data_IF_411810765729
#
_entry.id   IF_411810765729
#
_cell.length_a   1.000
_cell.length_b   1.000
_cell.length_c   1.000
_cell.angle_alpha   90.00
_cell.angle_beta   90.00
_cell.angle_gamma   90.00
#
_symmetry.space_group_name_H-M   'P 1'
#
loop_
_entity.id
_entity.type
_entity.pdbx_description
1 polymer ?
#
# COMPACT_ATOMS: atom_id res chain seq x y z
N UNK A 1 45.90 -5.09 -9.51
CA UNK A 1 45.14 -4.33 -9.85
C UNK A 1 43.81 -5.50 -10.14
N UNK A 2 44.11 -6.31 -10.47
CA UNK A 2 42.90 -7.13 -10.38
C UNK A 2 42.09 -7.59 -9.01
N UNK A 3 43.08 -7.71 -7.77
CA UNK A 3 42.51 -7.81 -6.77
C UNK A 3 41.87 -7.36 -5.76
N UNK A 4 41.83 -5.85 -6.22
CA UNK A 4 41.03 -5.02 -5.66
C UNK A 4 39.32 -4.62 -6.05
N UNK A 5 39.21 -5.15 -6.99
CA UNK A 5 37.71 -5.20 -7.54
C UNK A 5 37.30 -5.86 -7.04
N UNK A 6 37.91 -7.45 -6.91
CA UNK A 6 37.09 -8.21 -6.32
C UNK A 6 36.52 -8.06 -4.79
N UNK A 7 37.78 -7.56 -4.22
CA UNK A 7 37.16 -6.76 -2.14
C UNK A 7 36.37 -5.84 -2.48
N UNK A 8 36.08 -5.02 -3.48
CA UNK A 8 35.25 -3.72 -3.43
C UNK A 8 33.45 -4.76 -3.59
N UNK A 9 33.47 -5.42 -4.70
CA UNK A 9 32.64 -6.32 -5.20
C UNK A 9 31.76 -7.10 -3.82
N UNK A 10 32.70 -7.47 -2.83
CA UNK A 10 32.45 -8.38 -1.70
C UNK A 10 31.75 -7.56 -0.57
N UNK A 11 32.16 -6.43 -0.89
CA UNK A 11 31.79 -5.43 0.58
C UNK A 11 30.18 -4.54 0.01
N UNK A 12 30.24 -3.96 -0.97
CA UNK A 12 29.57 -3.26 -1.78
C UNK A 12 28.17 -4.14 -2.20
N UNK A 13 28.60 -5.30 -2.94
CA UNK A 13 27.49 -6.12 -3.17
C UNK A 13 26.29 -6.49 -1.57
N UNK A 14 26.45 -6.74 -1.07
CA UNK A 14 25.57 -7.14 0.04
C UNK A 14 25.25 -6.13 0.40
N UNK A 15 25.64 -4.75 0.35
CA UNK A 15 25.83 -3.14 0.77
C UNK A 15 24.08 -2.44 -0.13
N UNK A 16 24.49 -2.85 -1.84
CA UNK A 16 23.24 -2.26 -2.41
C UNK A 16 22.21 -3.60 -2.22
N UNK A 17 22.28 -4.77 -2.07
CA UNK A 17 21.50 -5.67 -1.85
C UNK A 17 20.17 -5.06 -1.13
N UNK A 18 21.06 -4.56 0.32
CA UNK A 18 20.38 -4.21 1.09
C UNK A 18 19.54 -3.20 0.97
N UNK A 19 20.02 -2.19 0.43
CA UNK A 19 19.61 -0.57 0.21
C UNK A 19 19.15 -1.17 -1.40
N UNK A 20 18.54 -1.95 -2.16
CA UNK A 20 17.50 -2.24 -2.80
C UNK A 20 16.11 -2.94 -2.34
N UNK A 21 16.57 -4.20 -1.15
CA UNK A 21 15.74 -4.57 -0.87
C UNK A 21 14.72 -3.43 0.37
N UNK A 22 15.56 -2.79 0.79
CA UNK A 22 14.68 -1.37 1.73
C UNK A 22 13.90 -0.31 0.46
N UNK A 23 14.46 0.14 -0.33
CA UNK A 23 14.08 0.79 -1.81
C UNK A 23 12.76 0.17 -2.17
N UNK A 24 13.06 -1.42 -2.39
CA UNK A 24 11.60 -1.88 -2.42
C UNK A 24 10.50 -2.28 -1.38
N UNK A 25 10.56 -2.05 -0.33
CA UNK A 25 9.89 -2.31 1.21
C UNK A 25 9.62 -0.70 0.71
N UNK A 26 9.94 0.35 0.58
CA UNK A 26 9.76 1.76 0.87
C UNK A 26 8.59 1.75 -0.29
N UNK A 27 8.69 1.64 -1.76
CA UNK A 27 7.62 1.97 -2.82
C UNK A 27 6.79 0.96 -2.44
N UNK A 28 6.90 -0.49 -1.63
CA UNK A 28 5.98 -1.48 -2.02
C UNK A 28 4.63 -0.71 -0.84
N UNK A 29 5.40 -0.25 0.28
CA UNK A 29 4.58 0.37 1.49
C UNK A 29 3.84 1.59 0.81
N UNK A 30 4.21 2.53 0.56
CA UNK A 30 3.43 3.84 -0.67
C UNK A 30 2.23 2.63 -1.06
N UNK A 31 2.96 1.71 -2.28
CA UNK A 31 1.94 1.60 -2.61
C UNK A 31 0.43 0.71 -2.25
N UNK A 32 0.71 0.00 -0.97
CA UNK A 32 -0.21 -0.52 0.28
C UNK A 32 -1.42 0.82 1.05
N UNK A 33 -0.52 1.77 1.17
CA UNK A 33 -1.04 2.95 1.71
C UNK A 33 -1.96 3.71 0.72
N UNK A 34 -1.39 4.00 -0.34
CA UNK A 34 -2.77 4.58 -1.93
C UNK A 34 -2.94 3.73 -2.20
N UNK A 35 -3.58 2.20 -2.19
CA UNK A 35 -4.35 1.15 -2.77
C UNK A 35 -5.65 1.37 -1.37
N UNK A 36 -4.95 1.02 0.07
CA UNK A 36 -6.39 1.48 1.01
C UNK A 36 -7.02 2.92 1.24
N UNK A 37 -6.12 3.99 0.52
CA UNK A 37 -7.07 5.16 0.28
C UNK A 37 -7.44 4.93 -0.72
N UNK A 38 -7.47 4.55 -1.62
CA UNK A 38 -8.25 4.40 -2.92
C UNK A 38 -9.72 3.56 -2.94
N UNK A 39 -9.13 2.35 -2.71
CA UNK A 39 -10.26 1.71 -1.66
C UNK A 39 -11.43 2.23 -1.21
N UNK A 40 -11.01 3.06 0.02
CA UNK A 40 -12.13 3.84 0.87
C UNK A 40 -12.33 5.41 -0.02
N UNK A 41 -12.13 5.72 -0.91
CA UNK A 41 -12.40 6.86 -1.60
C UNK A 41 -13.63 6.21 -2.45
N UNK A 42 -13.76 4.88 -3.54
CA UNK A 42 -14.24 4.22 -4.31
C UNK A 42 -15.62 4.00 -3.40
N UNK A 43 -15.52 3.48 -2.16
CA UNK A 43 -16.46 3.29 -1.25
C UNK A 43 -17.27 4.42 -0.90
N UNK A 44 -16.60 5.38 -0.34
CA UNK A 44 -17.66 6.73 -0.60
C UNK A 44 -18.06 7.04 -1.29
N UNK A 45 -18.04 6.82 -2.63
CA UNK A 45 -18.59 6.99 -3.77
C UNK A 45 -19.79 5.98 -4.58
N UNK A 46 -19.60 5.14 -3.97
CA UNK A 46 -20.61 3.91 -3.90
C UNK A 46 -22.10 3.58 -3.14
N UNK A 47 -23.13 3.97 -3.47
CA UNK A 47 -24.10 4.05 -2.84
C UNK A 47 -24.76 2.54 -2.47
N UNK A 48 -24.02 1.44 -2.85
CA UNK A 48 -24.38 -0.25 -2.97
C UNK A 48 -23.29 -0.48 -1.95
N UNK A 49 -23.75 -1.06 -1.17
CA UNK A 49 -22.56 -1.91 -0.15
C UNK A 49 -22.24 -3.06 -0.65
N UNK A 50 -20.67 -2.70 -0.83
CA UNK A 50 -19.05 -3.57 -0.72
C UNK A 50 -18.87 -4.32 0.79
N UNK A 51 -19.27 -4.00 1.85
CA UNK A 51 -18.78 -4.70 2.71
C UNK A 51 -18.67 -6.13 2.99
N UNK A 52 -18.28 -6.51 3.97
CA UNK A 52 -18.19 -8.35 3.70
C UNK A 52 -19.44 -8.49 4.75
N UNK A 53 -20.17 -9.50 4.39
CA UNK A 53 -21.31 -9.99 5.43
C UNK A 53 -22.86 -9.58 4.11
N UNK A 54 -23.89 -9.53 4.96
CA UNK A 54 -25.07 -8.94 4.31
C UNK A 54 -25.28 -7.95 4.67
N UNK A 55 -25.68 -7.21 3.45
CA UNK A 55 -25.87 -5.72 2.57
C UNK A 55 -26.96 -4.99 4.49
N UNK A 56 -26.32 -4.03 4.61
CA UNK A 56 -26.79 -2.84 5.51
C UNK A 56 -26.82 -2.00 4.67
N UNK A 57 -27.90 -1.33 5.57
CA UNK A 57 -28.07 -0.11 5.21
C UNK A 57 -27.08 1.32 5.85
N UNK A 58 -26.82 2.23 4.44
CA UNK A 58 -25.91 3.78 4.80
C UNK A 58 -25.95 3.64 6.45
N UNK A 59 -25.26 4.09 7.33
CA UNK A 59 -24.98 4.12 8.71
C UNK A 59 -24.91 3.33 9.67
N UNK A 60 -25.42 2.27 9.10
CA UNK A 60 -24.97 1.02 9.81
C UNK A 60 -23.99 -0.50 9.72
N UNK A 61 -22.84 0.13 8.54
CA UNK A 61 -22.01 -0.58 8.38
C UNK A 61 -21.06 -0.69 9.03
N UNK A 62 -20.59 0.18 9.69
CA UNK A 62 -19.67 0.27 10.93
C UNK A 62 -18.00 0.67 10.47
N UNK A 63 -18.14 1.18 9.37
CA UNK A 63 -17.14 1.73 8.82
C UNK A 63 -17.43 3.30 8.26
N UNK A 64 -17.09 4.59 8.86
CA UNK A 64 -17.26 5.69 8.46
C UNK A 64 -17.24 5.63 7.22
N UNK A 65 -16.22 5.42 6.43
CA UNK A 65 -16.20 5.42 4.71
C UNK A 65 -17.75 5.20 4.21
N UNK A 66 -17.89 3.94 4.81
CA UNK A 66 -19.20 3.22 3.95
C UNK A 66 -19.99 3.80 4.68
N UNK A 67 -20.57 4.82 5.76
CA UNK A 67 -21.99 4.76 6.26
C UNK A 67 -22.19 6.56 5.63
N UNK A 68 -21.35 7.20 4.99
CA UNK A 68 -21.24 8.20 4.49
C UNK A 68 -21.42 7.95 2.99
N UNK A 69 -21.67 8.97 2.17
CA UNK A 69 -21.39 9.33 0.69
C UNK A 69 -20.97 10.97 -0.01
N UNK A 70 -19.78 10.67 -0.33
CA UNK A 70 -19.39 12.57 -0.59
C UNK A 70 -20.47 13.19 -0.92
N UNK A 71 -21.43 14.50 -0.30
CA UNK A 71 -21.90 15.70 -1.05
C UNK A 71 -21.46 15.83 -1.89
N UNK A 72 -22.22 15.57 -3.60
CA UNK A 72 -21.86 16.34 -4.81
C UNK A 72 -21.55 18.49 -4.46
#
# INVERSE_FOLDING_TARGET
YVGRFAGYDATYGPLAAAIGVMMWFWVTAYIVLFGAQLNSQLELQTACDTTEGASKPMGRRGAFVADHVAQR
#
